data_IF_072266836795
#
_entry.id   IF_072266836795
#
_cell.length_a   1.000
_cell.length_b   1.000
_cell.length_c   1.000
_cell.angle_alpha   90.00
_cell.angle_beta   90.00
_cell.angle_gamma   90.00
#
_symmetry.space_group_name_H-M   'P 1'
#
loop_
_entity.id
_entity.type
_entity.pdbx_description
1 polymer ?
#
# COMPACT_ATOMS: atom_id res chain seq x y z
N UNK A 1 -3.39 -3.37 7.95
CA UNK A 1 -3.21 -4.31 6.75
C UNK A 1 -4.26 -3.59 6.26
N UNK A 2 -4.12 -4.32 4.40
CA UNK A 2 -5.07 -3.65 3.56
C UNK A 2 -5.46 -4.82 2.51
N UNK A 3 -6.41 -5.26 2.45
CA UNK A 3 -6.85 -6.13 0.99
C UNK A 3 -6.73 -5.14 -0.25
N UNK A 4 -6.10 -5.75 -1.19
CA UNK A 4 -6.15 -5.81 -2.40
C UNK A 4 -6.18 -6.58 -3.27
N UNK A 5 -6.49 -6.95 -4.25
CA UNK A 5 -7.47 -7.07 -5.32
C UNK A 5 -6.61 -6.77 -7.27
N UNK A 6 -6.22 -7.71 -7.79
CA UNK A 6 -5.35 -7.42 -8.67
C UNK A 6 -6.38 -7.77 -10.35
N UNK A 7 -6.27 -7.71 -11.18
CA UNK A 7 -7.14 -7.99 -11.88
C UNK A 7 -7.28 -9.61 -12.69
N UNK A 8 -6.20 -10.26 -12.82
CA UNK A 8 -6.20 -11.44 -12.51
C UNK A 8 -6.42 -12.26 -11.57
N UNK A 9 -6.97 -11.84 -10.32
CA UNK A 9 -7.63 -12.47 -9.27
C UNK A 9 -7.25 -12.40 -7.84
N UNK A 10 -5.47 -12.35 -8.22
CA UNK A 10 -4.72 -12.29 -7.26
C UNK A 10 -4.51 -11.40 -6.08
N UNK A 11 -5.61 -12.12 -4.86
CA UNK A 11 -5.74 -11.01 -3.29
C UNK A 11 -5.62 -11.50 -2.13
N UNK A 12 -5.13 -10.49 -1.42
CA UNK A 12 -4.77 -10.68 -0.49
C UNK A 12 -4.17 -9.24 0.72
N UNK A 13 -4.60 -9.39 1.97
CA UNK A 13 -3.93 -8.64 2.75
C UNK A 13 -2.44 -8.36 2.98
N UNK A 14 -2.42 -7.21 2.76
CA UNK A 14 -0.39 -6.39 2.74
C UNK A 14 -0.69 -5.99 4.04
N UNK A 15 0.70 -5.84 4.70
CA UNK A 15 0.81 -5.00 6.01
C UNK A 15 1.40 -3.62 5.63
N UNK A 16 1.28 -2.83 5.92
CA UNK A 16 2.04 -1.02 5.56
C UNK A 16 2.53 -0.76 6.86
N UNK A 17 3.00 -1.81 7.93
CA UNK A 17 3.30 -1.14 9.05
C UNK A 17 4.73 -0.98 9.18
N UNK A 18 5.98 -1.24 7.61
CA UNK A 18 7.13 -0.53 7.63
C UNK A 18 7.36 0.13 6.96
N UNK A 19 5.74 0.79 6.10
CA UNK A 19 6.12 1.46 5.31
C UNK A 19 6.80 3.14 5.73
N UNK A 20 6.38 3.77 7.06
CA UNK A 20 6.17 5.11 7.54
C UNK A 20 7.82 4.95 7.77
N UNK A 21 8.28 3.75 7.69
CA UNK A 21 10.34 3.87 8.40
C UNK A 21 11.03 3.82 6.82
N UNK A 22 10.19 3.90 5.51
CA UNK A 22 11.08 4.20 4.44
C UNK A 22 11.10 5.45 3.81
N UNK A 23 10.78 6.43 4.52
CA UNK A 23 11.29 8.17 4.50
C UNK A 23 9.59 8.48 4.89
N UNK A 24 9.97 10.11 5.14
CA UNK A 24 8.99 11.14 5.50
C UNK A 24 8.14 11.42 4.76
N UNK A 25 8.05 10.43 3.37
CA UNK A 25 6.87 11.27 2.98
C UNK A 25 5.81 9.71 3.28
N UNK A 26 5.96 8.76 3.99
CA UNK A 26 5.45 7.43 4.23
C UNK A 26 4.98 7.92 5.47
N UNK A 27 5.86 8.72 6.56
CA UNK A 27 5.54 9.05 7.98
C UNK A 27 4.27 9.44 8.58
N UNK A 28 3.26 10.19 7.74
CA UNK A 28 1.64 9.74 7.64
C UNK A 28 0.99 9.08 7.99
N UNK A 29 1.62 7.42 7.35
CA UNK A 29 1.03 6.15 7.83
C UNK A 29 0.59 5.95 8.91
N UNK A 30 1.20 6.18 9.67
CA UNK A 30 1.01 6.14 11.24
C UNK A 30 -0.18 6.18 11.62
N UNK A 31 -0.95 7.37 11.12
CA UNK A 31 -2.21 7.93 11.24
C UNK A 31 -2.95 7.34 10.79
N UNK A 32 -4.11 6.70 11.42
CA UNK A 32 -5.08 5.43 10.84
C UNK A 32 -5.77 6.40 10.58
N UNK A 33 -6.23 7.58 10.63
CA UNK A 33 -7.44 8.58 9.64
C UNK A 33 -6.54 9.17 8.18
N UNK A 34 -5.39 9.38 8.37
CA UNK A 34 -4.21 9.00 7.28
C UNK A 34 -4.27 8.10 6.32
N UNK A 35 -3.73 6.95 7.26
CA UNK A 35 -3.60 5.52 6.26
C UNK A 35 -5.55 5.45 5.60
N UNK A 36 -6.16 5.82 5.95
CA UNK A 36 -7.41 5.35 4.88
C UNK A 36 -7.94 6.11 3.86
N UNK A 37 -7.09 7.51 4.19
CA UNK A 37 -7.44 8.20 2.74
C UNK A 37 -6.85 7.53 1.48
N UNK A 38 -6.06 6.58 1.53
CA UNK A 38 -5.73 5.95 -0.02
C UNK A 38 -6.54 5.79 -0.73
N UNK A 39 -6.52 6.11 -1.89
CA UNK A 39 -6.86 5.99 -3.36
C UNK A 39 -6.09 5.16 -4.66
N UNK A 40 -6.77 4.65 -5.49
CA UNK A 40 -5.80 3.97 -6.61
C UNK A 40 -5.39 5.02 -8.04
N UNK A 41 -4.79 5.67 -8.24
CA UNK A 41 -4.02 6.74 -8.86
C UNK A 41 -3.15 5.88 -9.90
N UNK A 42 -3.26 5.95 -11.52
CA UNK A 42 -2.24 5.08 -12.07
C UNK A 42 -2.25 3.75 -11.47
N UNK A 43 -3.10 2.65 -11.49
CA UNK A 43 -2.60 1.11 -10.63
C UNK A 43 -1.94 1.30 -9.26
N UNK A 44 -1.60 2.31 -8.60
CA UNK A 44 -0.79 2.96 -7.03
C UNK A 44 -1.67 2.36 -5.90
N UNK A 45 -1.05 2.18 -5.29
CA UNK A 45 -2.09 2.57 -3.90
C UNK A 45 -1.34 4.34 -3.80
N UNK A 46 -1.88 4.97 -3.88
CA UNK A 46 -1.81 6.31 -3.47
C UNK A 46 -2.26 7.36 -2.23
N UNK A 47 -1.68 8.08 -2.29
CA UNK A 47 -2.25 9.11 -0.59
C UNK A 47 -2.21 10.50 -0.92
N UNK A 48 -3.23 11.10 0.06
CA UNK A 48 -3.57 12.77 -0.57
C UNK A 48 -1.89 13.63 -0.43
N UNK A 49 -1.25 13.04 0.14
CA UNK A 49 0.34 13.78 0.09
C UNK A 49 1.34 13.31 -1.09
N UNK A 50 1.04 12.67 -1.80
CA UNK A 50 1.64 11.91 -3.02
C UNK A 50 2.55 10.90 -2.83
N UNK A 51 2.24 10.51 -1.55
CA UNK A 51 3.50 8.52 -1.33
C UNK A 51 2.55 7.80 -2.24
N UNK A 52 3.17 6.76 -2.97
CA UNK A 52 2.41 6.06 -3.83
C UNK A 52 3.05 4.92 -3.48
N UNK A 53 2.28 3.60 -3.48
CA UNK A 53 3.25 1.67 -3.87
C UNK A 53 2.75 1.41 -5.09
N UNK A 54 3.79 1.18 -5.78
CA UNK A 54 3.34 0.64 -6.77
C UNK A 54 2.70 -1.08 -7.03
N UNK A 55 2.37 -0.88 -7.96
CA UNK A 55 1.22 -2.69 -7.91
C UNK A 55 2.13 -3.69 -8.09
N UNK A 56 3.55 -4.01 -8.54
CA UNK A 56 4.55 -4.54 -8.73
C UNK A 56 4.79 -5.02 -7.55
N UNK A 57 5.11 -3.90 -6.42
CA UNK A 57 5.85 -4.44 -5.29
C UNK A 57 4.78 -5.01 -4.07
N UNK A 58 3.16 -4.57 -4.35
CA UNK A 58 2.53 -4.76 -3.35
C UNK A 58 1.98 -6.53 -4.33
N UNK A 59 1.76 -6.78 -5.26
CA UNK A 59 2.04 -7.84 -5.84
C UNK A 59 3.26 -9.16 -5.87
N UNK A 60 4.39 -8.72 -5.39
CA UNK A 60 5.81 -9.52 -5.09
C UNK A 60 5.12 -9.75 -3.54
N UNK A 61 4.47 -8.71 -2.37
CA UNK A 61 4.57 -8.81 -1.38
C UNK A 61 3.77 -10.19 -0.95
N UNK A 62 2.82 -10.04 -2.13
CA UNK A 62 1.19 -11.34 -1.59
C UNK A 62 1.95 -12.68 -1.90
N UNK A 63 3.14 -12.61 -3.23
CA UNK A 63 4.07 -14.01 -3.74
C UNK A 63 4.79 -14.45 -2.79
N UNK A 64 5.56 -13.45 -2.30
CA UNK A 64 6.61 -13.88 -1.08
C UNK A 64 5.95 -14.41 0.52
N UNK A 65 4.00 -14.55 0.12
CA UNK A 65 3.89 -15.12 1.61
C UNK A 65 4.29 -16.83 1.82
N UNK A 66 5.38 -16.60 2.48
CA UNK A 66 5.61 -18.25 3.20
C UNK A 66 5.68 -17.94 4.64
#
# INVERSE_FOLDING_TARGET
MRHVTFDDGLHGEIDFSEYPEKGPVFAPLKEPGFFRKAFIDGGSVAQPNGADVAPESLYEKLLQKE
#
